data_IF_255888521290
#
_entry.id   IF_255888521290
#
_cell.length_a   1.000
_cell.length_b   1.000
_cell.length_c   1.000
_cell.angle_alpha   90.00
_cell.angle_beta   90.00
_cell.angle_gamma   90.00
#
_symmetry.space_group_name_H-M   'P 1'
#
loop_
_entity.id
_entity.type
_entity.pdbx_description
1 polymer ?
#
# COMPACT_ATOMS: atom_id res chain seq x y z
N UNK A 1 32.84 -24.72 25.67
CA UNK A 1 32.83 -23.29 25.05
C UNK A 1 32.02 -23.31 23.56
N UNK A 2 31.04 -22.57 23.04
CA UNK A 2 30.36 -22.34 22.39
C UNK A 2 30.69 -21.76 21.48
N UNK A 3 31.62 -21.58 20.32
CA UNK A 3 32.15 -20.84 19.25
C UNK A 3 30.57 -19.74 18.69
N UNK A 4 30.16 -18.44 19.13
CA UNK A 4 29.23 -17.52 18.79
C UNK A 4 30.06 -17.27 17.51
N UNK A 5 29.73 -17.69 15.92
CA UNK A 5 29.99 -17.24 14.83
C UNK A 5 29.36 -15.80 14.79
N UNK A 6 29.97 -14.86 14.68
CA UNK A 6 29.19 -13.21 14.33
C UNK A 6 28.63 -13.36 13.01
N UNK A 7 27.58 -13.26 12.88
CA UNK A 7 26.53 -13.25 11.75
C UNK A 7 26.82 -12.15 10.96
N UNK A 8 27.25 -11.89 10.39
CA UNK A 8 27.13 -10.87 9.75
C UNK A 8 26.41 -10.28 8.65
N UNK A 9 25.01 -9.82 9.46
CA UNK A 9 23.79 -8.91 8.66
C UNK A 9 24.43 -8.19 7.13
N UNK A 10 23.41 -7.82 6.66
CA UNK A 10 23.73 -6.57 5.47
C UNK A 10 24.01 -5.23 6.11
N UNK A 11 25.06 -4.88 5.95
CA UNK A 11 25.34 -3.51 6.23
C UNK A 11 24.35 -2.22 6.81
N UNK A 12 23.10 -2.31 5.70
CA UNK A 12 22.41 -1.13 5.56
C UNK A 12 20.90 -1.46 6.36
N UNK A 13 20.79 -2.81 7.13
CA UNK A 13 19.06 -3.06 7.37
C UNK A 13 18.84 -2.06 8.96
N UNK A 14 17.62 -1.54 9.22
CA UNK A 14 17.28 -0.73 10.16
C UNK A 14 16.53 -1.50 10.79
N UNK A 15 16.34 -1.10 11.95
CA UNK A 15 15.06 -1.49 12.71
C UNK A 15 14.21 -1.40 12.37
N UNK A 16 13.29 -2.83 12.18
CA UNK A 16 11.92 -3.22 11.72
C UNK A 16 11.79 -3.24 10.22
N UNK A 17 13.05 -3.71 9.65
CA UNK A 17 12.91 -3.98 8.57
C UNK A 17 12.42 -5.47 8.06
N UNK A 18 12.40 -6.34 9.19
CA UNK A 18 12.21 -7.29 9.07
C UNK A 18 10.97 -7.84 9.86
N UNK A 19 10.31 -8.79 9.49
CA UNK A 19 10.19 -9.96 8.14
C UNK A 19 9.17 -9.27 7.46
N UNK A 20 9.62 -7.87 6.53
CA UNK A 20 8.82 -7.23 5.62
C UNK A 20 7.87 -6.16 6.02
N UNK A 21 8.10 -5.73 7.28
CA UNK A 21 7.68 -4.49 8.06
C UNK A 21 7.63 -3.22 7.20
N UNK A 22 6.78 -2.33 7.05
CA UNK A 22 7.61 -1.00 6.64
C UNK A 22 8.49 -0.05 6.95
N UNK A 23 8.96 0.71 7.02
CA UNK A 23 9.62 1.63 7.95
C UNK A 23 9.25 2.41 8.12
N UNK A 24 8.72 2.67 9.34
CA UNK A 24 7.90 4.01 9.99
C UNK A 24 9.08 5.27 10.70
N UNK A 25 10.21 5.72 9.99
CA UNK A 25 11.26 6.83 10.34
C UNK A 25 10.98 7.40 9.27
N UNK A 26 10.56 7.37 8.26
CA UNK A 26 10.56 7.99 6.54
C UNK A 26 9.19 7.86 5.87
N UNK A 27 8.91 8.14 4.82
CA UNK A 27 7.72 8.15 4.08
C UNK A 27 8.42 7.23 2.82
N UNK A 28 7.27 6.17 2.84
CA UNK A 28 7.18 5.07 1.72
C UNK A 28 6.88 5.35 0.65
N UNK A 29 7.39 5.09 -0.55
CA UNK A 29 6.98 4.99 -1.58
C UNK A 29 6.69 3.85 -2.44
N UNK A 30 5.21 3.42 -2.96
CA UNK A 30 4.71 2.54 -3.38
C UNK A 30 4.95 1.70 -4.37
N UNK A 31 6.50 2.38 -4.97
CA UNK A 31 7.67 1.15 -5.72
C UNK A 31 8.02 0.12 -4.82
N UNK A 32 8.42 0.73 -3.04
CA UNK A 32 8.90 -0.24 -2.40
C UNK A 32 7.96 -1.25 -1.52
N UNK A 33 6.77 -0.64 -2.00
CA UNK A 33 5.95 -2.02 -1.10
C UNK A 33 5.02 -3.00 -2.45
N UNK A 34 5.55 -2.57 -3.60
CA UNK A 34 4.93 -3.61 -4.69
C UNK A 34 6.23 -4.66 -4.67
N UNK A 35 4.97 -5.75 -5.33
CA UNK A 35 5.76 -7.22 -4.87
C UNK A 35 6.75 -7.57 -5.71
N UNK A 36 5.70 -6.57 -7.61
CA UNK A 36 6.38 -7.41 -8.66
C UNK A 36 6.19 -6.38 -9.67
N UNK A 37 6.96 -6.39 -10.55
CA UNK A 37 7.01 -5.26 -12.00
C UNK A 37 5.35 -5.08 -12.43
N UNK A 38 4.75 -3.89 -12.55
CA UNK A 38 3.62 -3.81 -12.78
C UNK A 38 2.04 -3.80 -12.10
N UNK A 39 2.89 -4.22 -11.02
CA UNK A 39 0.95 -4.29 -9.76
C UNK A 39 0.50 -3.02 -9.58
N UNK A 40 1.35 -2.08 -9.95
CA UNK A 40 0.65 -0.77 -9.95
C UNK A 40 -0.07 -0.51 -10.99
N UNK A 41 -0.34 -1.27 -11.80
CA UNK A 41 -1.05 -1.04 -13.26
C UNK A 41 -2.27 -2.04 -13.67
N UNK A 42 -3.59 -1.68 -14.26
CA UNK A 42 -4.15 -2.07 -14.65
C UNK A 42 -4.74 -1.69 -15.98
N UNK A 43 -5.42 -2.59 -16.98
CA UNK A 43 -5.76 -2.76 -17.92
C UNK A 43 -6.83 -3.20 -18.23
N UNK A 44 -7.90 -3.13 -19.00
CA UNK A 44 -9.55 -3.83 -19.13
C UNK A 44 -10.68 -2.38 -19.38
N UNK A 45 -11.96 -3.15 -20.00
CA UNK A 45 -13.20 -2.25 -19.49
C UNK A 45 -13.44 -2.03 -18.37
N UNK A 46 -13.75 -2.96 -17.35
CA UNK A 46 -13.22 -2.86 -16.06
C UNK A 46 -11.83 -3.42 -15.29
N UNK A 47 -10.64 -2.21 -15.36
CA UNK A 47 -9.54 -2.72 -14.94
C UNK A 47 -9.54 -3.29 -13.54
N UNK A 48 -9.17 -4.51 -13.71
CA UNK A 48 -8.87 -4.78 -11.67
C UNK A 48 -8.59 -3.99 -10.84
N UNK A 49 -9.26 -4.19 -9.81
CA UNK A 49 -8.60 -3.48 -8.54
C UNK A 49 -6.79 -3.22 -8.53
N UNK A 50 -6.13 -2.55 -8.01
CA UNK A 50 -5.06 -2.27 -7.79
C UNK A 50 -4.53 -2.52 -6.26
N UNK A 51 -3.95 -3.59 -6.19
CA UNK A 51 -3.64 -3.68 -4.03
C UNK A 51 -2.61 -3.97 -3.73
N UNK A 52 -2.09 -3.16 -2.95
CA UNK A 52 -0.96 -3.12 -2.13
C UNK A 52 -0.69 -3.74 -0.70
N UNK A 53 0.14 -4.52 -0.35
CA UNK A 53 -0.22 -4.95 1.22
C UNK A 53 1.07 -4.02 1.75
N UNK A 54 0.48 -4.13 3.01
CA UNK A 54 1.36 -2.69 4.06
C UNK A 54 1.50 -3.81 5.39
N UNK A 55 2.20 -4.15 5.54
CA UNK A 55 2.82 -4.61 7.00
C UNK A 55 3.66 -3.70 8.07
N UNK A 56 3.08 -3.61 8.75
CA UNK A 56 2.67 -2.82 9.89
C UNK A 56 4.00 -3.25 11.52
N UNK A 57 4.68 -2.39 12.08
CA UNK A 57 5.62 -3.09 13.07
C UNK A 57 4.54 -3.07 14.08
N UNK A 58 4.87 -4.19 14.69
CA UNK A 58 3.54 -4.66 15.98
C UNK A 58 3.67 -3.74 17.05
N UNK A 59 4.01 -2.94 17.34
CA UNK A 59 4.92 -1.95 18.26
C UNK A 59 4.42 -0.42 18.27
N UNK A 60 4.12 -0.45 16.77
CA UNK A 60 3.22 0.68 16.39
C UNK A 60 2.33 1.34 17.25
N UNK A 61 2.50 2.69 18.04
CA UNK A 61 1.20 3.08 18.81
C UNK A 61 0.62 4.01 18.22
N UNK A 62 -0.81 3.41 17.37
CA UNK A 62 -1.45 4.09 16.56
C UNK A 62 -2.59 5.23 17.40
N UNK A 63 -2.34 5.43 18.62
CA UNK A 63 -3.05 6.27 19.68
C UNK A 63 -2.50 8.07 19.74
N UNK A 64 -1.59 7.78 19.25
CA UNK A 64 -0.66 8.77 19.07
C UNK A 64 -1.04 10.26 18.20
N UNK A 65 -1.19 9.66 17.26
CA UNK A 65 -1.99 10.40 15.93
C UNK A 65 -3.31 10.06 15.44
N UNK A 66 -3.47 10.57 14.74
CA UNK A 66 -5.47 9.92 13.99
C UNK A 66 -5.62 9.74 12.51
N UNK A 67 -4.48 10.57 12.68
CA UNK A 67 -4.26 9.97 10.61
C UNK A 67 -2.24 9.63 9.80
N UNK A 68 -2.87 8.93 8.55
CA UNK A 68 -1.58 8.66 8.26
C UNK A 68 -1.83 9.83 6.92
N UNK A 69 -1.20 10.18 6.44
CA UNK A 69 -1.09 10.54 5.11
C UNK A 69 -0.65 10.00 4.05
N UNK A 70 -1.24 10.05 3.07
CA UNK A 70 -0.76 9.65 1.45
C UNK A 70 -0.79 10.47 0.83
N UNK A 71 -0.21 10.49 -0.41
CA UNK A 71 0.44 11.59 -1.28
C UNK A 71 -0.17 10.91 -2.42
N UNK A 72 -1.10 10.70 -2.53
CA UNK A 72 -1.49 9.71 -3.87
C UNK A 72 -1.61 10.73 -5.00
N UNK A 73 -0.66 9.85 -6.30
CA UNK A 73 -0.85 9.82 -7.39
C UNK A 73 -1.12 9.02 -8.50
N UNK A 74 -1.76 9.59 -9.45
CA UNK A 74 -2.29 8.55 -10.46
C UNK A 74 -2.31 8.80 -12.02
N UNK A 75 -2.75 7.51 -12.74
CA UNK A 75 -3.10 8.03 -14.04
C UNK A 75 -4.51 7.13 -14.65
N UNK A 76 -5.28 7.76 -15.47
CA UNK A 76 -6.27 6.92 -15.84
C UNK A 76 -6.65 7.60 -17.18
N UNK A 77 -7.27 6.35 -17.86
CA UNK A 77 -8.09 6.97 -19.09
C UNK A 77 -9.40 7.71 -18.96
N UNK A 78 -9.35 8.86 -19.65
CA UNK A 78 -10.52 9.88 -19.20
C UNK A 78 -11.89 9.25 -19.71
N UNK A 79 -12.48 9.14 -18.96
CA UNK A 79 -14.14 8.50 -19.45
C UNK A 79 -14.79 9.42 -20.66
N UNK A 80 -15.19 8.54 -21.90
CA UNK A 80 -15.67 9.04 -22.69
C UNK A 80 -17.42 9.02 -22.61
N UNK A 81 -17.74 10.81 -22.99
CA UNK A 81 -19.36 10.69 -23.62
C UNK A 81 -19.97 11.19 -22.70
N UNK A 82 -18.92 11.85 -21.21
CA UNK A 82 -20.01 12.48 -19.77
C UNK A 82 -20.17 11.37 -19.19
N UNK A 83 -19.66 10.24 -19.20
CA UNK A 83 -20.28 8.91 -18.52
C UNK A 83 -19.61 9.28 -16.74
N UNK A 84 -20.26 8.42 -15.86
CA UNK A 84 -19.54 8.66 -14.27
C UNK A 84 -18.28 8.00 -14.35
N UNK A 85 -17.48 8.21 -13.82
CA UNK A 85 -16.12 7.21 -13.58
C UNK A 85 -15.17 7.95 -11.98
N UNK A 86 -15.39 6.82 -11.10
CA UNK A 86 -14.75 7.12 -9.84
C UNK A 86 -13.41 6.22 -9.61
N UNK A 87 -12.17 6.93 -8.85
CA UNK A 87 -11.53 5.53 -7.76
C UNK A 87 -11.93 5.93 -6.35
N UNK A 88 -12.29 4.31 -6.26
CA UNK A 88 -12.40 4.57 -5.10
C UNK A 88 -11.35 4.14 -4.25
N UNK A 89 -10.78 4.79 -3.22
CA UNK A 89 -9.75 3.91 -2.00
C UNK A 89 -9.78 3.50 -0.90
N UNK A 90 -9.55 2.38 -0.76
CA UNK A 90 -10.18 1.30 0.26
C UNK A 90 -8.86 0.55 0.84
N UNK A 91 -8.93 0.75 2.41
CA UNK A 91 -8.43 0.14 3.22
C UNK A 91 -8.91 -1.40 4.13
N UNK A 92 -8.44 -2.51 3.80
CA UNK A 92 -8.56 -3.27 4.60
C UNK A 92 -10.64 -3.98 4.41
N UNK A 93 -10.99 -3.57 3.23
CA UNK A 93 -11.77 -3.66 2.30
C UNK A 93 -12.90 -2.21 2.68
N UNK A 94 -12.93 -1.38 3.68
CA UNK A 94 -13.28 -0.29 3.99
C UNK A 94 -13.04 1.11 3.51
N UNK A 95 -14.33 1.41 2.99
CA UNK A 95 -14.21 2.95 2.00
C UNK A 95 -13.20 4.02 2.37
N UNK A 96 -12.23 4.67 2.62
CA UNK A 96 -11.41 5.35 3.15
C UNK A 96 -11.96 6.62 2.15
N UNK A 97 -12.00 6.99 0.88
CA UNK A 97 -12.05 8.19 0.06
C UNK A 97 -12.88 7.66 -1.31
N UNK A 98 -13.49 8.05 -2.39
CA UNK A 98 -13.97 8.31 -3.60
C UNK A 98 -13.35 9.69 -4.16
N UNK A 99 -12.73 9.35 -5.46
CA UNK A 99 -12.16 10.73 -6.04
C UNK A 99 -13.32 11.02 -7.52
N UNK A 100 -13.87 11.17 -7.85
CA UNK A 100 -14.64 11.76 -9.33
C UNK A 100 -13.38 11.83 -10.88
N UNK A 101 -13.66 10.99 -11.57
CA UNK A 101 -12.90 10.99 -12.30
C UNK A 101 -13.23 11.38 -13.60
N UNK A 102 -14.74 12.16 -13.43
CA UNK A 102 -15.62 12.68 -14.68
C UNK A 102 -14.78 13.63 -15.21
N UNK A 103 -14.65 14.62 -16.37
CA UNK A 103 -14.42 16.02 -16.44
C UNK A 103 -15.17 16.42 -16.21
N UNK A 104 -15.49 17.10 -14.95
CA UNK A 104 -16.68 18.20 -14.11
C UNK A 104 -16.32 19.42 -14.63
N UNK A 105 -16.35 19.95 -14.86
CA UNK A 105 -16.63 21.45 -14.88
C UNK A 105 -15.57 21.97 -13.42
N UNK A 106 -14.41 22.82 -13.79
CA UNK A 106 -14.30 23.73 -12.83
C UNK A 106 -13.95 24.09 -11.55
N UNK A 107 -14.12 22.80 -10.61
CA UNK A 107 -13.31 23.28 -9.20
C UNK A 107 -11.92 24.20 -9.75
N UNK A 108 -12.43 25.41 -9.20
CA UNK A 108 -11.50 26.49 -9.21
C UNK A 108 -10.33 26.28 -8.16
N UNK A 109 -9.69 24.82 -8.14
CA UNK A 109 -8.47 24.63 -7.88
C UNK A 109 -7.43 24.81 -8.42
N UNK A 110 -6.70 26.05 -8.19
CA UNK A 110 -5.48 25.96 -8.92
C UNK A 110 -4.29 25.11 -8.98
N UNK A 111 -4.22 23.76 -8.51
CA UNK A 111 -3.56 22.69 -8.80
C UNK A 111 -3.76 21.62 -9.11
N UNK A 112 -5.08 21.79 -10.14
CA UNK A 112 -4.85 20.57 -11.51
C UNK A 112 -4.10 21.04 -12.12
N UNK A 113 -2.73 20.44 -12.44
CA UNK A 113 -2.13 20.34 -13.26
C UNK A 113 -1.78 19.27 -14.12
N UNK A 114 -3.03 19.15 -15.31
CA UNK A 114 -3.38 18.25 -16.02
C UNK A 114 -2.30 18.46 -16.74
N UNK A 115 -1.42 17.14 -16.62
CA UNK A 115 -0.74 16.91 -17.55
C UNK A 115 -0.66 16.04 -18.34
N UNK A 116 -1.14 16.02 -19.72
CA UNK A 116 -1.43 14.51 -20.53
C UNK A 116 0.13 13.97 -21.02
N UNK A 117 0.20 13.27 -20.45
CA UNK A 117 1.24 11.70 -20.61
C UNK A 117 0.76 10.74 -21.70
N UNK A 118 0.94 10.59 -22.67
CA UNK A 118 0.52 9.52 -23.64
C UNK A 118 -1.03 9.79 -23.51
N UNK A 119 -2.10 10.00 -23.58
CA UNK A 119 -3.27 10.45 -23.44
C UNK A 119 -4.26 10.02 -21.88
N UNK A 120 -3.24 9.60 -21.24
CA UNK A 120 -3.73 9.51 -19.71
C UNK A 120 -3.79 10.85 -19.35
N UNK A 121 -5.43 11.05 -17.88
CA UNK A 121 -5.07 12.14 -17.00
C UNK A 121 -4.07 11.56 -16.14
N UNK A 122 -3.84 13.05 -15.75
CA UNK A 122 -3.02 13.03 -14.01
C UNK A 122 -3.70 13.53 -13.04
N UNK A 123 -3.56 13.17 -11.80
CA UNK A 123 -4.18 13.35 -10.35
C UNK A 123 -3.59 13.41 -9.50
N UNK A 124 -3.62 14.43 -8.56
CA UNK A 124 -2.82 14.06 -7.05
C UNK A 124 -3.37 14.95 -6.24
N UNK A 125 -3.65 14.03 -5.23
CA UNK A 125 -4.69 13.78 -4.16
C UNK A 125 -3.76 13.74 -2.59
N UNK A 126 -3.80 14.61 -1.57
CA UNK A 126 -3.71 14.71 -0.53
C UNK A 126 -4.45 13.34 0.66
N UNK A 127 -4.34 12.22 0.81
CA UNK A 127 -5.37 11.50 1.11
C UNK A 127 -4.78 11.28 2.98
N UNK A 128 -5.98 11.64 3.61
CA UNK A 128 -6.06 11.34 5.32
C UNK A 128 -6.67 9.81 5.47
N UNK A 129 -5.57 9.05 6.08
CA UNK A 129 -6.17 7.13 6.46
C UNK A 129 -6.03 7.70 8.15
N UNK A 130 -7.25 7.33 7.95
CA UNK A 130 -7.85 7.59 9.74
C UNK A 130 -6.92 6.46 10.54
N UNK A 131 -5.89 6.20 11.38
CA UNK A 131 -4.81 5.37 12.04
C UNK A 131 -5.96 3.95 12.71
N UNK A 132 -7.03 4.29 13.18
CA UNK A 132 -7.79 3.40 13.83
C UNK A 132 -8.46 2.15 12.43
N UNK A 133 -8.16 2.95 11.20
CA UNK A 133 -8.29 1.41 10.06
C UNK A 133 -7.42 0.62 10.08
N UNK A 134 -6.40 0.80 10.29
CA UNK A 134 -5.46 0.56 10.34
C UNK A 134 -4.87 -0.90 11.40
N UNK A 135 -3.94 -2.20 10.96
CA UNK A 135 -4.12 -2.89 11.78
C UNK A 135 -2.46 -3.57 11.59
N UNK A 136 -1.88 -4.84 11.98
CA UNK A 136 -0.70 -5.25 11.68
C UNK A 136 -0.62 -5.79 10.37
N UNK A 137 -1.71 -6.06 9.52
CA UNK A 137 -1.38 -5.94 8.22
C UNK A 137 -2.62 -5.42 7.41
N UNK A 138 -2.52 -4.77 6.73
CA UNK A 138 -3.13 -3.70 5.66
C UNK A 138 -3.19 -3.83 4.06
N UNK A 139 -3.97 -3.99 3.87
CA UNK A 139 -4.53 -4.16 2.16
C UNK A 139 -4.75 -2.43 1.82
N UNK A 140 -4.04 -1.93 1.35
CA UNK A 140 -4.61 -0.71 0.43
C UNK A 140 -5.25 -1.20 -0.94
N UNK A 141 -6.36 -0.95 -1.42
CA UNK A 141 -7.07 -1.08 -2.51
C UNK A 141 -7.67 -0.04 -3.48
N UNK A 142 -7.13 0.32 -4.58
CA UNK A 142 -7.69 1.57 -5.51
C UNK A 142 -8.14 0.99 -6.63
N UNK A 143 -9.60 0.92 -6.82
CA UNK A 143 -10.48 0.75 -7.47
C UNK A 143 -10.87 1.36 -8.54
N UNK A 144 -10.84 1.45 -9.84
CA UNK A 144 -11.20 1.95 -10.85
C UNK A 144 -12.63 1.75 -11.55
N UNK A 145 -13.59 2.22 -11.07
CA UNK A 145 -14.93 2.07 -11.88
C UNK A 145 -15.29 3.13 -13.03
N UNK A 146 -15.75 2.88 -14.22
CA UNK A 146 -16.38 3.20 -15.41
C UNK A 146 -17.74 2.68 -15.52
N UNK A 147 -18.44 4.22 -15.83
CA UNK A 147 -19.26 3.50 -16.32
C UNK A 147 -19.45 2.98 -17.71
N UNK A 148 -20.47 2.48 -17.92
CA UNK A 148 -20.80 1.97 -19.67
C UNK A 148 -21.84 2.99 -20.13
N UNK A 149 -21.34 3.82 -21.40
CA UNK A 149 -22.45 4.54 -22.28
C UNK A 149 -22.97 3.28 -22.58
N UNK A 150 -24.54 3.19 -22.27
CA UNK A 150 -25.33 2.13 -23.44
C UNK A 150 -25.83 3.32 -24.00
N UNK A 151 -25.91 4.39 -24.97
CA UNK A 151 -26.68 5.04 -25.64
C UNK A 151 -27.91 4.44 -26.27
N UNK A 152 -29.02 4.41 -25.33
CA UNK A 152 -30.14 3.83 -25.68
C UNK A 152 -31.19 4.77 -26.60
N UNK A 153 -30.34 5.27 -27.97
CA UNK A 153 -31.16 6.00 -28.54
C UNK A 153 -32.02 5.17 -29.50
N UNK A 154 -32.83 5.79 -29.52
CA UNK A 154 -34.51 4.87 -29.73
C UNK A 154 -34.36 5.51 -31.30
N UNK A 155 -33.30 4.53 -32.37
CA UNK A 155 -33.04 4.93 -33.52
C UNK A 155 -32.35 3.45 -34.28
N UNK A 156 -33.01 3.00 -35.05
CA UNK A 156 -32.25 1.85 -35.52
C UNK A 156 -31.12 2.17 -36.79
N UNK A 157 -29.85 2.19 -35.78
CA UNK A 157 -28.70 2.74 -36.34
C UNK A 157 -27.40 1.44 -35.52
N UNK A 158 -27.35 0.55 -35.69
CA UNK A 158 -26.38 -0.17 -35.04
C UNK A 158 -25.05 0.59 -35.36
N UNK A 159 -24.51 1.47 -34.68
CA UNK A 159 -23.39 2.03 -34.15
C UNK A 159 -22.19 0.55 -33.21
N UNK A 160 -21.26 0.33 -34.22
CA UNK A 160 -20.47 -0.12 -33.57
C UNK A 160 -19.93 0.41 -32.46
N UNK A 161 -20.34 0.32 -31.15
CA UNK A 161 -19.23 0.85 -30.09
C UNK A 161 -18.32 0.31 -30.04
N UNK A 162 -17.14 0.60 -30.69
CA UNK A 162 -15.46 0.42 -30.37
C UNK A 162 -15.17 0.33 -28.48
N UNK A 163 -14.97 -0.46 -27.72
CA UNK A 163 -14.98 -0.35 -26.64
C UNK A 163 -13.13 -0.55 -26.19
N UNK A 164 -13.23 0.83 -26.26
CA UNK A 164 -11.45 0.59 -25.54
C UNK A 164 -11.13 0.69 -24.30
N UNK A 165 -10.42 -0.11 -24.14
CA UNK A 165 -9.59 -0.54 -22.85
C UNK A 165 -9.25 0.70 -21.82
N UNK A 166 -9.67 0.80 -21.00
CA UNK A 166 -9.41 1.89 -19.69
C UNK A 166 -8.02 1.64 -19.43
N UNK A 167 -6.92 1.92 -19.35
CA UNK A 167 -5.65 2.29 -18.56
C UNK A 167 -5.67 2.83 -17.77
N UNK A 168 -5.21 2.01 -16.29
CA UNK A 168 -5.00 3.01 -15.05
C UNK A 168 -3.56 3.01 -14.13
N UNK A 169 -2.82 3.64 -13.69
CA UNK A 169 -2.04 3.63 -12.60
C UNK A 169 -1.82 4.59 -11.82
N UNK A 170 -1.29 3.57 -10.96
CA UNK A 170 -0.75 4.33 -9.61
C UNK A 170 0.57 4.56 -9.66
N UNK A 171 1.37 5.73 -9.63
CA UNK A 171 2.72 6.62 -9.16
C UNK A 171 3.02 5.65 -8.24
N UNK A 172 4.42 4.89 -8.95
CA UNK A 172 5.57 4.69 -8.03
C UNK A 172 5.72 5.33 -6.74
N UNK A 173 6.04 6.37 -7.34
CA UNK A 173 6.56 7.35 -6.25
C UNK A 173 5.26 8.37 -5.20
N UNK A 174 4.08 7.54 -5.30
CA UNK A 174 3.19 7.82 -4.32
C UNK A 174 3.75 7.59 -2.68
N UNK A 175 4.18 8.69 -1.71
CA UNK A 175 4.15 8.05 -0.98
C UNK A 175 3.44 8.17 0.36
N UNK A 176 2.75 7.13 1.45
CA UNK A 176 2.47 6.79 2.35
C UNK A 176 3.52 7.42 3.76
N UNK A 177 2.68 8.03 4.58
CA UNK A 177 3.92 8.21 5.63
C UNK A 177 3.19 8.08 7.12
N UNK A 178 4.19 6.71 7.49
CA UNK A 178 4.26 6.79 8.35
C UNK A 178 4.55 7.02 10.00
N UNK A 179 5.95 7.71 9.26
CA UNK A 179 6.56 8.64 10.68
C UNK A 179 6.02 9.87 11.61
N UNK A 180 6.42 9.77 12.35
CA UNK A 180 6.13 10.03 14.06
C UNK A 180 5.05 9.43 15.00
N UNK A 181 4.89 7.98 14.86
CA UNK A 181 3.95 7.89 15.41
C UNK A 181 5.45 6.87 16.63
N UNK A 182 4.78 6.57 17.43
CA UNK A 182 5.56 5.99 18.45
C UNK A 182 5.49 4.29 18.18
N UNK A 183 7.02 3.75 18.79
CA UNK A 183 6.83 2.81 18.98
C UNK A 183 6.76 2.14 20.34
N UNK A 184 5.73 1.27 20.83
CA UNK A 184 5.29 1.15 22.28
C UNK A 184 5.01 -0.52 22.47
N UNK A 185 5.04 -1.28 22.80
CA UNK A 185 5.47 -2.58 23.33
C UNK A 185 5.31 -3.42 24.97
N UNK A 186 3.91 -3.64 25.59
CA UNK A 186 4.41 -4.13 26.56
C UNK A 186 4.70 -5.91 26.80
N UNK A 187 6.00 -5.70 27.65
CA UNK A 187 6.24 -7.02 27.32
C UNK A 187 6.13 -8.00 28.79
N UNK A 188 6.82 -8.77 28.84
CA UNK A 188 6.44 -9.71 27.83
C UNK A 188 5.13 -10.16 27.10
N UNK A 189 4.65 -10.57 25.66
CA UNK A 189 3.51 -10.83 25.00
C UNK A 189 4.01 -11.93 24.14
N UNK A 190 2.76 -12.88 24.57
CA UNK A 190 3.55 -14.22 23.94
C UNK A 190 2.72 -14.20 22.93
N UNK A 191 1.85 -13.80 22.69
CA UNK A 191 1.06 -13.78 21.45
C UNK A 191 1.72 -12.68 19.98
N UNK A 192 2.30 -12.03 20.65
CA UNK A 192 3.17 -11.26 19.70
C UNK A 192 4.10 -11.84 19.75
N UNK A 193 4.90 -12.83 20.34
CA UNK A 193 6.18 -13.70 20.00
C UNK A 193 5.83 -14.60 19.01
N UNK A 194 5.01 -15.05 19.27
CA UNK A 194 4.64 -16.24 18.45
C UNK A 194 4.03 -16.01 17.31
N UNK A 195 3.25 -14.57 17.01
CA UNK A 195 3.03 -14.39 15.56
C UNK A 195 4.14 -14.10 14.68
N UNK A 196 4.99 -12.89 15.41
CA UNK A 196 5.75 -12.35 14.56
C UNK A 196 7.49 -12.75 15.11
N UNK A 197 7.96 -13.21 16.21
CA UNK A 197 9.43 -13.36 16.87
C UNK A 197 9.18 -12.17 17.80
N UNK A 198 8.51 -11.30 17.81
CA UNK A 198 8.78 -9.72 18.44
C UNK A 198 9.17 -10.14 19.54
N UNK A 199 9.99 -9.15 20.37
CA UNK A 199 10.37 -7.78 20.04
C UNK A 199 12.16 -8.77 19.33
N UNK A 200 12.57 -10.03 19.03
CA UNK A 200 14.04 -10.07 18.81
C UNK A 200 14.07 -10.45 17.44
N UNK A 201 12.74 -10.25 16.61
CA UNK A 201 12.80 -10.07 15.18
C UNK A 201 12.86 -8.43 14.35
N UNK A 202 13.07 -7.58 15.71
CA UNK A 202 13.10 -6.05 15.39
C UNK A 202 13.87 -5.66 14.34
N UNK A 203 15.43 -6.55 14.53
CA UNK A 203 16.16 -6.22 13.69
C UNK A 203 16.30 -7.46 12.94
N UNK A 204 16.34 -7.34 11.30
CA UNK A 204 15.95 -8.75 9.95
C UNK A 204 17.47 -9.63 10.52
N UNK A 205 18.82 -8.76 10.24
CA UNK A 205 19.94 -9.92 10.87
C UNK A 205 19.54 -10.26 12.09
N UNK A 206 18.95 -10.20 13.07
CA UNK A 206 19.00 -10.37 14.56
C UNK A 206 20.65 -9.90 15.29
N UNK A 207 21.07 -8.81 15.00
CA UNK A 207 22.15 -8.09 15.49
C UNK A 207 22.03 -8.33 17.50
N UNK A 208 20.54 -7.50 17.73
CA UNK A 208 20.64 -7.52 18.77
C UNK A 208 20.03 -8.83 19.50
N UNK A 209 20.00 -10.03 18.84
CA UNK A 209 19.53 -11.20 19.61
C UNK A 209 20.25 -11.92 19.73
N UNK A 210 20.67 -12.42 21.30
CA UNK A 210 21.32 -13.67 21.30
C UNK A 210 20.19 -15.03 21.63
N UNK A 211 20.97 -16.15 20.65
CA UNK A 211 20.24 -17.28 21.22
C UNK A 211 20.94 -18.40 21.88
N UNK A 212 20.72 -18.39 23.03
CA UNK A 212 21.60 -19.42 24.08
C UNK A 212 20.85 -20.38 24.09
N UNK A 213 21.68 -21.76 23.58
CA UNK A 213 20.44 -22.92 23.13
C UNK A 213 21.61 -24.38 24.32
N UNK A 214 21.26 -25.34 24.68
CA UNK A 214 22.18 -26.24 25.35
C UNK A 214 22.86 -27.21 24.26
N UNK A 215 24.32 -27.44 24.78
CA UNK A 215 25.09 -28.06 23.53
C UNK A 215 24.33 -29.21 23.15
N UNK A 216 23.79 -30.26 23.36
CA UNK A 216 23.43 -31.10 23.28
C UNK A 216 22.02 -30.70 22.62
N UNK A 217 20.60 -30.00 22.51
CA UNK A 217 19.81 -29.43 21.73
C UNK A 217 19.67 -30.03 20.43
N UNK A 218 18.46 -30.94 20.65
CA UNK A 218 18.15 -32.22 19.38
C UNK A 218 17.73 -30.40 17.99
N UNK A 219 18.12 -31.65 17.14
CA UNK A 219 18.31 -30.44 15.76
C UNK A 219 16.83 -29.88 15.33
N UNK A 220 15.77 -30.28 16.32
CA UNK A 220 14.75 -30.11 15.49
C UNK A 220 13.93 -29.07 16.52
N UNK A 221 14.61 -28.42 17.39
CA UNK A 221 14.40 -27.57 18.30
C UNK A 221 15.28 -26.53 17.65
N UNK A 222 16.73 -26.72 16.71
CA UNK A 222 17.30 -25.69 16.34
C UNK A 222 16.14 -25.19 15.13
N UNK A 223 15.51 -25.90 13.98
CA UNK A 223 14.66 -25.96 12.59
C UNK A 223 13.36 -24.91 13.13
N UNK A 224 13.00 -24.65 14.57
CA UNK A 224 11.46 -24.07 14.64
C UNK A 224 12.02 -22.74 15.46
N UNK A 225 12.95 -22.37 15.28
CA UNK A 225 13.98 -20.83 15.54
C UNK A 225 13.93 -20.10 14.18
#
# INVERSE_FOLDING_TARGET
MVTIENFKGEPDRKAYDAPSWVNTDQKIPFEKLSKYRGQLTSTGLHPAPIKLDVRLPPDLFMVNRSNVNLDLRYRYTRPMGGEPAQMRFLLNDQLVESYDLSPTKTSNSFMSQFSFINGLANLWNNTSIPSRLLSAENQLTFDFQYGLAVDGGTQANCKSVTLIPNQVEIDPNSPIDFSGFYHFARLPDLKLFTVSGYPFTKYADLSQTLVLMKKDAPANVMTTM
#
